data_IF_058085325540
#
_entry.id   IF_058085325540
#
_cell.length_a   1.000
_cell.length_b   1.000
_cell.length_c   1.000
_cell.angle_alpha   90.00
_cell.angle_beta   90.00
_cell.angle_gamma   90.00
#
_symmetry.space_group_name_H-M   'P 1'
#
loop_
_entity.id
_entity.type
_entity.pdbx_description
1 polymer ?
#
# COMPACT_ATOMS: atom_id res chain seq x y z
N UNK A 1 -9.91 -12.58 -2.47
CA UNK A 1 -9.60 -13.55 -4.30
C UNK A 1 -10.86 -14.01 -5.05
N UNK A 2 -11.62 -15.09 -3.91
CA UNK A 2 -12.90 -15.52 -4.09
C UNK A 2 -14.24 -14.31 -5.05
N UNK A 3 -14.51 -13.65 -4.10
CA UNK A 3 -15.42 -12.33 -4.51
C UNK A 3 -15.30 -11.80 -5.51
N UNK A 4 -14.03 -11.04 -6.01
CA UNK A 4 -13.67 -10.30 -7.19
C UNK A 4 -13.48 -11.84 -8.31
N UNK A 5 -13.45 -12.64 -8.60
CA UNK A 5 -13.45 -13.88 -9.34
C UNK A 5 -15.15 -13.95 -9.86
N UNK A 6 -15.85 -14.26 -8.37
CA UNK A 6 -17.42 -14.04 -8.65
C UNK A 6 -17.64 -12.96 -9.85
N UNK A 7 -17.28 -11.57 -8.88
CA UNK A 7 -17.90 -10.94 -9.80
C UNK A 7 -17.10 -10.64 -11.22
N UNK A 8 -16.42 -10.73 -11.32
CA UNK A 8 -15.25 -11.29 -13.06
C UNK A 8 -16.58 -11.56 -13.68
N UNK A 9 -16.62 -13.36 -13.17
CA UNK A 9 -17.24 -14.28 -13.94
C UNK A 9 -18.57 -13.77 -14.18
N UNK A 10 -19.28 -13.00 -13.51
CA UNK A 10 -20.57 -13.11 -13.27
C UNK A 10 -20.89 -11.56 -14.73
N UNK A 11 -20.31 -10.97 -14.26
CA UNK A 11 -20.32 -9.52 -15.08
C UNK A 11 -19.63 -9.68 -16.70
N UNK A 12 -18.67 -10.96 -16.87
CA UNK A 12 -18.11 -11.17 -18.08
C UNK A 12 -19.66 -12.00 -19.01
N UNK A 13 -20.44 -12.64 -18.08
CA UNK A 13 -21.31 -13.56 -18.93
C UNK A 13 -22.62 -12.84 -19.17
N UNK A 14 -22.98 -11.71 -18.40
CA UNK A 14 -24.06 -11.30 -18.54
C UNK A 14 -23.96 -9.53 -18.84
N UNK A 15 -22.70 -9.17 -19.00
CA UNK A 15 -22.53 -7.76 -19.22
C UNK A 15 -20.60 -7.39 -19.73
N UNK A 16 -20.61 -8.61 -21.02
CA UNK A 16 -19.41 -8.27 -21.53
C UNK A 16 -18.78 -6.74 -21.66
N UNK A 17 -19.78 -5.94 -22.15
CA UNK A 17 -19.32 -4.53 -22.54
C UNK A 17 -18.56 -4.00 -21.65
N UNK A 18 -18.56 -3.91 -20.58
CA UNK A 18 -18.30 -3.39 -19.33
C UNK A 18 -16.79 -4.01 -19.43
N UNK A 19 -15.95 -5.23 -19.74
CA UNK A 19 -14.50 -5.64 -19.97
C UNK A 19 -14.18 -5.08 -21.03
N UNK A 20 -14.90 -4.67 -22.10
CA UNK A 20 -14.01 -4.14 -23.27
C UNK A 20 -13.82 -2.86 -22.83
N UNK A 21 -13.93 -2.16 -21.85
CA UNK A 21 -12.92 -1.29 -21.83
C UNK A 21 -11.46 -0.62 -21.52
N UNK A 22 -10.82 -1.02 -22.66
CA UNK A 22 -9.46 -1.35 -22.89
C UNK A 22 -8.65 0.04 -21.97
N UNK A 23 -9.25 1.22 -22.08
CA UNK A 23 -8.85 2.13 -21.28
C UNK A 23 -8.47 2.63 -20.20
N UNK A 24 -10.08 1.94 -19.56
CA UNK A 24 -9.89 1.55 -18.06
C UNK A 24 -8.84 0.31 -17.62
N UNK A 25 -8.89 -0.77 -17.94
CA UNK A 25 -7.91 -1.78 -18.16
C UNK A 25 -6.30 -1.35 -17.72
N UNK A 26 -6.29 -0.33 -19.09
CA UNK A 26 -4.93 0.49 -19.17
C UNK A 26 -4.49 1.16 -17.96
N UNK A 27 -5.24 1.71 -17.87
CA UNK A 27 -4.97 2.67 -15.82
C UNK A 27 -4.91 1.66 -14.79
N UNK A 28 -5.78 0.51 -14.84
CA UNK A 28 -5.33 -0.28 -13.60
C UNK A 28 -3.87 -1.11 -14.00
N UNK A 29 -3.91 -1.28 -14.95
CA UNK A 29 -2.35 -1.72 -15.80
C UNK A 29 -0.96 -1.04 -15.11
N UNK A 30 -1.44 0.48 -14.98
CA UNK A 30 -0.30 1.54 -14.88
C UNK A 30 -0.33 1.46 -13.45
N UNK A 31 -1.41 1.30 -13.13
CA UNK A 31 -1.31 1.29 -11.26
C UNK A 31 -0.76 0.52 -10.54
N UNK A 32 -0.58 -0.70 -11.12
CA UNK A 32 -0.46 -1.80 -10.26
C UNK A 32 1.29 -2.03 -10.70
N UNK A 33 1.67 -1.35 -12.16
CA UNK A 33 2.94 -1.26 -12.15
C UNK A 33 3.71 -0.32 -11.12
N UNK A 34 2.97 1.24 -11.41
CA UNK A 34 3.55 1.78 -10.19
C UNK A 34 3.54 1.24 -8.62
N UNK A 35 2.44 0.98 -8.04
CA UNK A 35 2.22 0.38 -6.65
C UNK A 35 3.59 -0.69 -6.65
N UNK A 36 3.82 -1.15 -7.88
CA UNK A 36 4.73 -2.14 -7.46
C UNK A 36 6.13 -1.71 -7.73
N UNK A 37 6.50 -0.83 -8.09
CA UNK A 37 8.17 -0.13 -8.43
C UNK A 37 7.93 0.82 -7.01
N UNK A 38 6.84 1.09 -6.66
CA UNK A 38 7.03 1.96 -5.32
C UNK A 38 7.25 0.86 -4.24
N UNK A 39 6.46 -0.09 -4.22
CA UNK A 39 6.60 -1.22 -2.93
C UNK A 39 8.47 -2.00 -3.15
N UNK A 40 9.01 -1.88 -4.60
CA UNK A 40 9.95 -2.00 -4.70
C UNK A 40 11.30 -1.61 -4.29
N UNK A 41 10.99 0.04 -4.56
CA UNK A 41 12.02 1.00 -4.04
C UNK A 41 11.83 1.28 -2.54
N UNK A 42 10.78 0.57 -1.88
CA UNK A 42 10.48 0.73 -0.73
C UNK A 42 11.26 -0.05 0.41
N UNK A 43 11.00 -1.27 -0.47
CA UNK A 43 12.16 -2.66 0.07
C UNK A 43 13.37 -2.49 -0.53
N UNK A 44 13.83 -2.00 -1.25
CA UNK A 44 15.56 -1.47 -1.45
C UNK A 44 15.71 -0.11 -0.56
N UNK A 45 15.31 0.66 -0.20
CA UNK A 45 15.54 1.60 0.03
C UNK A 45 15.78 1.55 1.78
N UNK A 46 15.03 0.12 2.22
CA UNK A 46 14.92 0.32 3.64
C UNK A 46 16.15 -1.16 3.36
N UNK A 47 16.30 -1.57 2.66
CA UNK A 47 17.39 -2.67 2.50
C UNK A 47 16.88 -3.64 3.86
N UNK A 48 18.58 -3.68 4.79
CA UNK A 48 18.10 -4.67 6.16
C UNK A 48 17.31 -4.32 6.93
N UNK A 49 17.08 -3.24 6.99
CA UNK A 49 15.92 -2.70 7.63
C UNK A 49 14.11 -3.11 7.50
N UNK A 50 14.13 -3.61 5.77
CA UNK A 50 12.75 -3.91 5.59
C UNK A 50 12.47 -5.33 6.38
N UNK A 51 11.45 -5.47 6.81
CA UNK A 51 10.81 -6.88 7.66
C UNK A 51 9.33 -6.87 6.95
N UNK A 52 9.19 -7.84 6.77
CA UNK A 52 7.79 -8.70 6.21
C UNK A 52 6.57 -8.48 7.41
N UNK A 53 7.56 -8.73 8.61
CA UNK A 53 6.54 -8.62 9.81
C UNK A 53 7.10 -7.19 10.53
N UNK A 54 5.82 -6.57 11.24
CA UNK A 54 6.17 -5.67 12.45
C UNK A 54 7.83 -6.14 13.14
N UNK A 55 8.72 -5.21 13.42
CA UNK A 55 9.57 -5.76 14.05
C UNK A 55 9.38 -4.96 15.55
N UNK A 56 8.91 -6.28 16.87
CA UNK A 56 8.88 -5.87 17.82
C UNK A 56 10.17 -5.62 18.83
N UNK A 57 10.99 -6.20 18.68
CA UNK A 57 11.95 -6.03 19.13
C UNK A 57 13.23 -4.93 18.32
N UNK A 58 14.32 -4.84 19.38
CA UNK A 58 14.92 -3.19 18.84
C UNK A 58 16.31 -4.36 18.78
N UNK A 59 16.96 -3.99 17.67
CA UNK A 59 18.32 -4.58 17.32
C UNK A 59 19.29 -3.60 17.22
N UNK A 60 20.53 -3.40 17.75
CA UNK A 60 21.66 -2.17 17.80
C UNK A 60 22.12 -1.80 16.41
N UNK A 61 21.51 -2.23 15.46
CA UNK A 61 22.00 -2.22 13.53
C UNK A 61 20.84 -1.32 13.10
N UNK A 62 19.73 -1.29 14.06
CA UNK A 62 18.16 -0.44 13.25
C UNK A 62 18.63 0.86 13.17
N UNK A 63 18.17 1.14 11.97
CA UNK A 63 18.78 2.92 12.07
C UNK A 63 17.64 2.95 11.35
N UNK A 64 16.87 4.28 11.59
CA UNK A 64 15.91 4.96 10.98
C UNK A 64 15.82 5.23 9.85
N UNK A 65 15.04 5.13 8.57
CA UNK A 65 15.21 5.47 6.93
C UNK A 65 14.62 6.33 6.61
N UNK A 66 15.03 7.34 6.40
CA UNK A 66 14.24 8.65 6.07
C UNK A 66 14.48 9.09 4.85
N UNK A 67 15.19 8.68 4.49
CA UNK A 67 15.89 8.88 2.44
C UNK A 67 15.36 8.56 1.50
N UNK A 68 15.54 8.56 0.44
CA UNK A 68 14.98 7.90 -1.04
C UNK A 68 13.40 8.38 -0.59
N UNK A 69 12.13 7.18 -1.13
CA UNK A 69 11.11 7.06 -1.19
C UNK A 69 10.44 7.48 0.02
N UNK A 70 11.17 7.38 1.02
CA UNK A 70 10.97 7.30 2.46
C UNK A 70 10.60 8.95 2.88
N UNK A 71 11.48 9.89 2.43
CA UNK A 71 11.66 10.99 2.46
C UNK A 71 9.89 12.01 2.14
N UNK A 72 9.47 11.46 1.52
CA UNK A 72 7.69 11.68 0.81
C UNK A 72 6.66 11.08 1.50
N UNK A 73 6.81 9.73 1.70
CA UNK A 73 6.21 8.92 2.38
C UNK A 73 6.60 8.20 3.87
N UNK A 74 5.75 8.03 4.85
CA UNK A 74 6.51 7.06 5.86
C UNK A 74 6.68 5.83 5.96
N UNK A 75 5.50 5.44 5.24
CA UNK A 75 4.67 3.92 4.97
C UNK A 75 4.83 3.57 2.84
N UNK A 76 5.66 4.08 2.05
CA UNK A 76 5.65 3.24 0.90
C UNK A 76 5.21 2.02 0.33
N UNK A 77 5.77 1.00 1.63
CA UNK A 77 5.34 -0.02 1.26
C UNK A 77 4.16 -0.18 1.02
N UNK A 78 3.19 0.50 2.11
CA UNK A 78 1.69 0.34 2.13
C UNK A 78 0.49 0.66 1.35
N UNK A 79 1.34 2.23 1.19
CA UNK A 79 0.90 2.92 0.27
C UNK A 79 0.92 2.65 -1.18
N UNK A 80 2.13 1.89 -1.51
CA UNK A 80 2.36 0.95 -3.18
C UNK A 80 1.78 -0.57 -3.05
N UNK A 81 1.18 -0.97 -1.65
CA UNK A 81 0.25 -1.93 -2.26
C UNK A 81 -1.01 -1.91 -2.20
N UNK A 82 -1.23 -1.12 -1.52
CA UNK A 82 -2.84 -0.39 -2.16
C UNK A 82 -3.42 -0.05 -3.47
N UNK A 83 -2.37 1.27 -3.73
CA UNK A 83 -2.73 1.28 -5.14
C UNK A 83 -2.45 0.15 -5.94
N UNK A 84 -1.52 -0.92 -5.93
CA UNK A 84 -1.18 -2.55 -6.76
C UNK A 84 -2.49 -3.16 -6.33
N UNK A 85 -3.04 -3.26 -4.89
CA UNK A 85 -4.33 -3.87 -4.94
C UNK A 85 -5.28 -3.49 -6.05
N UNK A 86 -5.84 -2.09 -5.81
CA UNK A 86 -6.74 -1.39 -6.17
C UNK A 86 -6.97 -1.43 -7.84
N UNK A 87 -5.43 -1.31 -7.85
CA UNK A 87 -5.35 -1.37 -9.68
C UNK A 87 -5.17 -2.64 -10.41
N UNK A 88 -5.76 -3.62 -9.62
CA UNK A 88 -5.82 -5.09 -10.03
C UNK A 88 -7.51 -5.12 -10.09
N UNK A 89 -8.21 -4.66 -9.33
CA UNK A 89 -9.72 -4.54 -9.85
C UNK A 89 -9.86 -3.76 -10.66
N UNK A 90 -9.12 -2.66 -10.88
CA UNK A 90 -9.27 -1.50 -12.20
C UNK A 90 -9.52 -2.28 -13.30
N UNK A 91 -7.84 -3.02 -13.48
CA UNK A 91 -7.61 -3.80 -14.85
C UNK A 91 -8.45 -4.51 -14.92
N UNK A 92 -9.14 -5.40 -14.36
CA UNK A 92 -10.06 -6.34 -14.61
C UNK A 92 -11.83 -5.65 -14.57
N UNK A 93 -11.74 -4.19 -14.35
CA UNK A 93 -13.05 -3.45 -14.92
C UNK A 93 -14.01 -4.13 -13.96
N UNK A 94 -13.26 -4.23 -12.62
CA UNK A 94 -14.60 -4.79 -11.40
C UNK A 94 -15.07 -3.50 -10.77
N UNK A 95 -15.74 -3.32 -10.38
CA UNK A 95 -16.34 -2.07 -10.05
C UNK A 95 -15.98 -2.11 -8.13
N UNK A 96 -17.56 -3.25 -8.09
CA UNK A 96 -17.44 -3.19 -6.83
C UNK A 96 -16.19 -3.88 -6.38
N UNK A 97 -15.88 -4.71 -6.40
CA UNK A 97 -13.74 -5.27 -5.90
C UNK A 97 -13.50 -4.05 -5.95
N UNK A 98 -13.27 -3.55 -6.78
CA UNK A 98 -12.02 -2.11 -6.80
C UNK A 98 -13.04 -1.27 -5.22
N UNK A 99 -14.43 -0.86 -4.95
CA UNK A 99 -14.32 -0.20 -3.72
C UNK A 99 -14.13 -1.11 -2.47
N UNK A 100 -14.53 -2.24 -3.09
CA UNK A 100 -14.14 -3.35 -1.65
C UNK A 100 -12.50 -3.52 -0.70
N UNK A 101 -12.03 -3.89 -2.47
CA UNK A 101 -10.68 -3.92 -1.56
C UNK A 101 -9.84 -2.14 -1.48
N UNK A 102 -10.36 -1.24 -1.91
CA UNK A 102 -10.02 0.12 -1.53
C UNK A 102 -10.33 -0.24 0.06
N UNK A 103 -11.47 -0.34 0.78
CA UNK A 103 -12.04 -0.05 1.91
C UNK A 103 -11.20 -0.53 2.84
N UNK A 104 -11.24 -2.04 2.15
CA UNK A 104 -10.84 -3.07 2.88
C UNK A 104 -9.27 -2.51 3.57
N UNK A 105 -8.65 -2.53 2.64
CA UNK A 105 -6.94 -2.41 2.77
C UNK A 105 -6.72 -0.99 3.15
N UNK A 106 -7.48 -0.26 3.15
CA UNK A 106 -7.48 0.84 3.74
C UNK A 106 -7.52 0.90 5.26
N UNK A 107 -8.81 0.60 5.57
CA UNK A 107 -8.90 -0.15 7.15
C UNK A 107 -7.86 -0.83 7.94
N UNK A 108 -7.75 -1.50 7.02
CA UNK A 108 -6.37 -2.63 7.63
C UNK A 108 -5.18 -1.85 7.88
N UNK A 109 -4.85 -1.27 6.82
CA UNK A 109 -3.72 -0.36 6.98
C UNK A 109 -3.74 0.71 8.40
N UNK A 110 -5.03 1.63 7.88
CA UNK A 110 -5.41 2.36 9.32
C UNK A 110 -4.95 1.84 10.53
N UNK A 111 -4.93 0.96 10.71
CA UNK A 111 -5.37 0.45 12.21
C UNK A 111 -3.62 -0.34 12.30
N UNK A 112 -3.00 -1.08 10.94
CA UNK A 112 -1.97 -1.66 11.02
C UNK A 112 -0.33 -0.16 11.47
N UNK A 113 -0.63 0.68 10.69
CA UNK A 113 -0.04 1.66 10.54
C UNK A 113 0.95 2.36 12.09
N UNK A 114 -0.44 3.05 12.85
CA UNK A 114 -0.36 3.48 14.31
C UNK A 114 0.23 1.83 15.30
N UNK A 115 -0.19 1.04 15.02
CA UNK A 115 0.69 -0.12 16.13
C UNK A 115 1.95 0.04 15.61
N UNK A 116 2.48 0.00 14.17
CA UNK A 116 3.64 0.16 13.79
C UNK A 116 4.48 1.28 14.07
N UNK A 117 3.92 2.51 13.99
CA UNK A 117 4.56 3.63 14.93
C UNK A 117 4.55 4.03 16.20
N UNK A 118 3.84 3.33 17.03
CA UNK A 118 4.01 2.66 18.02
C UNK A 118 5.66 2.69 18.84
N UNK A 119 6.39 1.08 17.96
CA UNK A 119 7.15 0.24 18.15
C UNK A 119 8.49 1.35 17.62
N UNK A 120 7.91 2.18 16.28
CA UNK A 120 9.02 3.06 16.14
C UNK A 120 8.86 4.19 16.61
N UNK A 121 8.36 4.37 17.44
CA UNK A 121 8.57 5.73 18.70
C UNK A 121 9.53 5.28 19.84
N UNK A 122 9.06 3.51 19.93
CA UNK A 122 9.52 3.14 21.33
C UNK A 122 11.15 2.92 21.05
N UNK A 123 11.73 2.85 19.05
CA UNK A 123 13.16 2.11 19.37
C UNK A 123 13.54 3.72 19.06
N UNK A 124 13.81 4.73 18.59
CA UNK A 124 13.64 5.70 17.65
C UNK A 124 13.78 7.16 18.77
N UNK A 125 12.56 6.77 19.45
CA UNK A 125 12.25 8.07 20.38
C UNK A 125 12.67 9.52 19.56
N UNK A 126 12.74 11.11 19.92
CA UNK A 126 12.58 11.61 19.27
C UNK A 126 12.74 12.31 17.71
N UNK A 127 13.91 11.01 17.47
CA UNK A 127 14.22 11.00 15.85
C UNK A 127 13.21 10.41 15.02
N UNK A 128 12.05 9.55 15.67
CA UNK A 128 10.78 9.70 14.54
C UNK A 128 9.82 10.95 14.74
N UNK A 129 9.78 10.71 15.67
CA UNK A 129 8.58 12.63 15.87
C UNK A 129 9.18 12.97 15.39
N UNK A 130 10.41 13.83 14.88
CA UNK A 130 10.62 14.97 13.89
C UNK A 130 10.42 14.72 12.42
N UNK A 131 10.53 13.17 12.57
CA UNK A 131 10.35 12.68 10.88
C UNK A 131 8.76 12.70 10.96
N UNK A 132 7.60 12.40 11.59
CA UNK A 132 6.33 11.86 11.38
C UNK A 132 5.87 13.36 11.28
N UNK A 133 6.56 14.37 12.35
CA UNK A 133 5.86 16.21 11.69
C UNK A 133 6.42 16.18 10.10
N UNK A 134 7.19 15.71 9.92
CA UNK A 134 7.55 16.28 8.53
C UNK A 134 7.03 15.75 7.49
N UNK A 135 6.67 14.22 7.03
CA UNK A 135 6.48 13.38 6.19
C UNK A 135 5.30 12.38 6.76
N UNK A 136 4.10 12.74 5.66
CA UNK A 136 2.96 12.10 5.93
C UNK A 136 3.14 10.90 5.73
N UNK A 137 2.11 9.68 6.84
CA UNK A 137 2.05 9.01 6.49
C UNK A 137 2.24 7.78 5.25
N UNK A 138 1.34 8.48 3.90
CA UNK A 138 1.11 7.91 2.94
C UNK A 138 0.13 7.57 2.25
N UNK A 139 -1.14 7.53 3.41
CA UNK A 139 -2.14 6.93 2.92
C UNK A 139 -3.21 8.26 3.81
N UNK A 140 -4.31 8.52 2.67
CA UNK A 140 -5.02 9.56 2.98
C UNK A 140 -5.86 9.13 4.29
N UNK A 141 -6.10 9.98 5.17
CA UNK A 141 -6.89 10.29 6.31
C UNK A 141 -6.00 9.41 7.31
N UNK A 142 -4.64 8.68 7.24
CA UNK A 142 -4.02 8.53 8.47
C UNK A 142 -2.22 9.44 8.58
N UNK A 143 -2.46 9.75 9.96
CA UNK A 143 -1.63 10.61 9.94
C UNK A 143 -0.38 10.23 11.40
#
# INVERSE_FOLDING_TARGET
MSFAMVEHLTESLFFPEIKGYLFVSNIGLLMVLVGEIIRKIAVVTAGRAFTHVIRIQYEDQHQLVTHGIYRFMRHPGYSGFLLWAVGTQVMLCNPVSTVVFALVLWRFFARRIPYEEFFLRQFFGSQYEEYARKVHSGLPFIN
#
